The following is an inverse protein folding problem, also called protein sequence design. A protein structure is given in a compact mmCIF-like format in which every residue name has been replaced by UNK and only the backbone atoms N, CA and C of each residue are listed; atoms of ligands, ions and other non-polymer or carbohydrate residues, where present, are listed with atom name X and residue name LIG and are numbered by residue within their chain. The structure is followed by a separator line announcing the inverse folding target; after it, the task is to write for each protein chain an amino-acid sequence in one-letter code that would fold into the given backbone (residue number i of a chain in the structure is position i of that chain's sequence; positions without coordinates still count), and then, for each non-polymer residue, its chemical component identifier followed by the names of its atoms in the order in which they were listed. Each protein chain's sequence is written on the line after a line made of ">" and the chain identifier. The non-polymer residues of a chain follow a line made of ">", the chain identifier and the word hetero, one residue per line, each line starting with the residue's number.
data_IF_475922832240
#
_entry.id   IF_475922832240
#
_cell.length_a   1.000
_cell.length_b   1.000
_cell.length_c   1.000
_cell.angle_alpha   90.00
_cell.angle_beta   90.00
_cell.angle_gamma   90.00
#
_symmetry.space_group_name_H-M   'P 1'
#
loop_
_entity.id
_entity.type
_entity.pdbx_description
1 polymer ?
#
# COMPACT_ATOMS: atom_id res chain seq x y z
N UNK A 1 -0.85 -48.55 22.27
CA UNK A 1 -1.48 -47.59 22.80
C UNK A 1 -1.75 -46.45 21.84
N UNK A 2 -2.76 -46.96 22.21
CA UNK A 2 -4.03 -45.91 21.62
C UNK A 2 -4.47 -44.98 22.52
N UNK A 3 -5.10 -43.65 22.21
CA UNK A 3 -5.49 -42.75 22.77
C UNK A 3 -4.31 -41.98 23.25
N UNK A 4 -3.94 -40.50 22.38
CA UNK A 4 -4.87 -39.51 22.45
C UNK A 4 -4.96 -39.15 20.85
N UNK A 5 -5.50 -39.79 19.89
CA UNK A 5 -6.11 -38.52 19.00
C UNK A 5 -6.70 -37.32 19.48
N UNK A 6 -5.70 -36.32 19.66
CA UNK A 6 -6.44 -34.90 20.15
C UNK A 6 -6.97 -34.78 18.78
N UNK A 7 -8.25 -34.65 18.77
CA UNK A 7 -9.36 -34.10 18.43
C UNK A 7 -9.17 -32.90 17.25
N UNK A 8 -7.98 -32.94 16.83
CA UNK A 8 -7.15 -31.80 15.99
C UNK A 8 -8.01 -31.44 14.58
N UNK A 9 -8.36 -32.74 13.97
CA UNK A 9 -9.06 -32.29 12.52
C UNK A 9 -10.64 -31.46 13.14
N UNK A 10 -11.44 -32.10 14.02
CA UNK A 10 -12.68 -31.06 14.34
C UNK A 10 -12.36 -29.53 14.99
N UNK A 11 -11.27 -29.68 15.51
CA UNK A 11 -10.98 -28.41 15.41
C UNK A 11 -10.08 -27.25 14.58
N UNK A 12 -9.71 -28.46 13.66
CA UNK A 12 -8.94 -27.40 12.25
C UNK A 12 -9.89 -26.89 11.54
N UNK A 13 -11.59 -27.73 11.91
CA UNK A 13 -12.82 -27.14 10.88
C UNK A 13 -13.27 -26.50 11.16
N UNK A 14 -13.08 -25.88 12.60
CA UNK A 14 -14.05 -25.10 13.46
C UNK A 14 -13.29 -23.53 12.74
N UNK A 15 -14.50 -22.91 12.70
CA UNK A 15 -14.46 -21.42 11.92
C UNK A 15 -13.61 -20.28 13.02
N UNK A 16 -14.43 -20.70 14.91
CA UNK A 16 -13.82 -20.10 15.53
C UNK A 16 -13.39 -20.53 16.86
N UNK A 17 -12.20 -21.13 17.07
CA UNK A 17 -11.34 -21.96 17.50
C UNK A 17 -11.23 -21.43 19.13
N UNK A 18 -11.36 -21.77 20.29
CA UNK A 18 -11.71 -21.95 21.94
C UNK A 18 -9.95 -20.93 22.62
N UNK A 19 -10.02 -20.79 23.48
CA UNK A 19 -8.80 -20.69 24.39
C UNK A 19 -8.21 -22.12 24.39
N UNK A 20 -9.16 -22.96 25.18
CA UNK A 20 -8.84 -24.58 25.08
C UNK A 20 -8.21 -25.03 24.15
N UNK A 21 -9.17 -25.29 22.93
CA UNK A 21 -8.72 -25.23 21.99
C UNK A 21 -7.11 -24.85 20.91
N UNK A 22 -6.67 -23.56 21.32
CA UNK A 22 -5.49 -22.93 21.18
C UNK A 22 -4.60 -23.57 21.98
N UNK A 23 -4.80 -23.70 23.15
CA UNK A 23 -3.95 -24.00 24.00
C UNK A 23 -3.46 -25.83 24.00
N UNK A 24 -4.80 -26.70 23.03
CA UNK A 24 -4.56 -27.88 22.47
C UNK A 24 -3.76 -27.86 21.56
N UNK A 25 -3.96 -26.73 20.44
CA UNK A 25 -2.79 -26.88 19.52
C UNK A 25 -1.79 -26.24 19.92
N UNK A 26 -1.61 -25.45 20.60
CA UNK A 26 -0.04 -25.26 21.37
C UNK A 26 0.63 -26.82 21.64
N UNK A 27 -0.17 -27.44 22.65
CA UNK A 27 -0.10 -28.54 23.34
C UNK A 27 0.85 -29.39 21.97
N UNK A 28 -0.26 -29.74 21.19
CA UNK A 28 0.31 -30.43 20.09
C UNK A 28 1.57 -29.91 19.34
N UNK A 29 2.02 -28.67 19.28
CA UNK A 29 2.87 -27.92 18.37
C UNK A 29 4.46 -28.32 19.42
N UNK A 30 3.97 -28.19 20.97
CA UNK A 30 5.24 -28.90 21.85
C UNK A 30 5.21 -29.66 22.27
N UNK A 31 4.65 -30.91 22.28
CA UNK A 31 4.78 -32.01 22.84
C UNK A 31 5.54 -33.08 21.84
N UNK A 32 5.25 -33.25 20.26
CA UNK A 32 5.93 -34.01 19.67
C UNK A 32 7.62 -33.71 19.28
N UNK A 33 8.26 -33.23 20.39
CA UNK A 33 9.37 -32.98 19.87
C UNK A 33 10.19 -34.37 19.42
N UNK A 34 9.67 -35.61 18.69
CA UNK A 34 10.20 -37.05 18.36
C UNK A 34 9.44 -36.71 16.98
N UNK A 35 10.96 -36.96 16.41
CA UNK A 35 10.98 -37.14 14.93
C UNK A 35 10.07 -37.12 13.68
N UNK A 36 9.12 -37.14 13.82
CA UNK A 36 7.92 -37.90 12.97
C UNK A 36 8.31 -37.28 11.69
N UNK A 37 8.99 -38.09 10.68
CA UNK A 37 9.17 -37.79 9.57
C UNK A 37 7.84 -38.30 8.79
N UNK A 38 6.21 -38.16 9.28
CA UNK A 38 5.42 -38.35 8.78
C UNK A 38 5.10 -37.05 7.96
N UNK A 39 5.33 -36.94 6.85
CA UNK A 39 4.33 -35.67 5.93
C UNK A 39 2.80 -34.99 6.11
N UNK A 40 2.03 -35.91 6.63
CA UNK A 40 1.00 -35.95 6.65
C UNK A 40 1.11 -35.34 8.24
N UNK A 41 1.60 -35.61 9.47
CA UNK A 41 2.20 -34.30 10.60
C UNK A 41 2.64 -33.61 10.54
N UNK A 42 3.45 -32.99 9.35
CA UNK A 42 4.19 -31.74 9.08
C UNK A 42 3.01 -30.90 8.63
N UNK A 43 2.00 -31.53 8.07
CA UNK A 43 0.82 -30.56 7.54
C UNK A 43 -0.41 -30.42 8.34
N UNK A 44 -0.14 -31.47 9.27
CA UNK A 44 -0.83 -31.04 10.01
C UNK A 44 -0.61 -29.90 11.17
N UNK A 45 0.38 -29.70 11.12
CA UNK A 45 1.00 -28.78 12.16
C UNK A 45 1.47 -27.31 11.27
N UNK A 46 1.82 -27.75 10.24
CA UNK A 46 1.72 -26.00 9.70
C UNK A 46 0.29 -25.44 9.46
N UNK A 47 -0.76 -26.32 9.21
CA UNK A 47 -2.08 -25.75 9.42
C UNK A 47 -2.97 -24.94 10.92
N UNK A 48 -1.92 -26.20 11.98
CA UNK A 48 -2.00 -25.84 13.37
C UNK A 48 -1.28 -24.02 13.77
N UNK A 49 -0.31 -24.08 13.05
CA UNK A 49 0.87 -22.73 13.32
C UNK A 49 -0.41 -21.61 12.92
N UNK A 50 -1.05 -21.78 11.32
CA UNK A 50 -1.58 -20.93 10.64
C UNK A 50 -3.16 -20.44 11.52
N UNK A 51 -3.95 -21.17 11.69
CA UNK A 51 -4.93 -21.33 12.81
C UNK A 51 -4.92 -20.89 13.98
N UNK A 52 -3.70 -21.21 14.35
CA UNK A 52 -3.41 -20.20 15.76
C UNK A 52 -2.84 -18.87 15.56
N UNK A 53 -2.67 -18.89 14.32
CA UNK A 53 -2.08 -17.21 14.00
C UNK A 53 -3.46 -16.68 13.53
N UNK A 54 -4.20 -16.98 13.11
CA UNK A 54 -5.38 -16.46 12.39
C UNK A 54 -6.61 -16.10 13.51
N UNK A 55 -6.19 -16.84 14.38
CA UNK A 55 -6.88 -16.74 16.11
C UNK A 55 -6.36 -15.75 16.91
N UNK A 56 -5.12 -15.49 17.06
CA UNK A 56 -4.29 -14.84 17.28
C UNK A 56 -4.66 -12.92 16.71
N UNK A 57 -4.71 -13.38 15.58
CA UNK A 57 -5.07 -12.06 14.38
C UNK A 57 -6.62 -11.65 15.05
N UNK A 58 -7.55 -12.32 14.68
CA UNK A 58 -9.18 -12.40 15.28
C UNK A 58 -9.24 -11.49 16.41
N UNK A 59 -8.50 -12.05 17.60
CA UNK A 59 -8.44 -11.43 18.92
C UNK A 59 -7.36 -10.22 18.83
N UNK A 60 -6.85 -9.52 18.17
CA UNK A 60 -5.43 -8.65 18.15
C UNK A 60 -4.23 -8.41 18.95
N UNK A 61 -4.13 -10.15 19.06
CA UNK A 61 -2.93 -9.99 20.31
C UNK A 61 -2.17 -10.36 19.80
N UNK A 62 -1.05 -9.45 19.62
CA UNK A 62 0.03 -9.50 19.26
C UNK A 62 1.19 -9.87 19.95
N UNK A 63 1.13 -9.89 20.82
CA UNK A 63 2.31 -10.27 21.93
C UNK A 63 2.56 -12.21 21.97
N UNK A 64 1.04 -12.68 21.56
CA UNK A 64 1.47 -14.30 21.42
C UNK A 64 1.53 -14.37 20.07
N UNK A 65 1.07 -13.49 19.07
CA UNK A 65 1.19 -13.99 17.94
C UNK A 65 3.33 -13.42 17.77
N UNK A 66 3.65 -12.71 18.01
CA UNK A 66 5.41 -12.87 18.20
C UNK A 66 5.84 -14.07 19.19
N UNK A 67 5.45 -14.43 19.92
CA UNK A 67 5.85 -15.46 20.76
C UNK A 67 5.41 -17.03 20.30
N UNK A 68 4.27 -17.10 19.47
CA UNK A 68 3.94 -18.13 18.24
C UNK A 68 5.45 -18.17 17.06
N UNK A 69 5.55 -16.92 16.54
CA UNK A 69 6.50 -17.00 15.81
C UNK A 69 8.25 -17.34 16.08
N UNK A 70 8.52 -17.07 17.39
CA UNK A 70 9.59 -17.54 17.90
C UNK A 70 9.72 -19.23 18.65
N UNK A 71 8.05 -19.21 18.87
CA UNK A 71 8.30 -20.41 19.30
C UNK A 71 8.47 -21.71 17.95
N UNK A 72 7.73 -21.39 17.12
CA UNK A 72 7.74 -22.12 15.87
C UNK A 72 9.13 -21.86 15.39
N UNK A 73 9.83 -21.55 15.71
CA UNK A 73 11.19 -21.77 14.82
C UNK A 73 11.80 -23.04 14.97
N UNK A 74 11.46 -23.86 16.16
CA UNK A 74 12.17 -25.25 15.85
C UNK A 74 11.62 -26.50 15.55
N UNK A 75 10.20 -25.65 14.95
CA UNK A 75 9.69 -26.30 14.30
C UNK A 75 10.24 -26.21 12.84
N UNK A 76 10.13 -24.98 12.16
CA UNK A 76 11.03 -24.72 11.00
C UNK A 76 12.19 -25.10 10.20
N UNK A 77 12.87 -25.39 11.88
CA UNK A 77 14.38 -26.13 11.11
C UNK A 77 14.01 -27.33 10.64
N UNK A 78 12.83 -27.77 11.04
CA UNK A 78 12.85 -29.79 10.86
C UNK A 78 11.92 -29.95 9.21
N UNK A 79 11.62 -28.82 8.62
CA UNK A 79 10.92 -28.73 7.59
C UNK A 79 11.20 -28.03 6.37
N UNK A 80 11.45 -28.90 5.02
CA UNK A 80 11.95 -28.00 4.28
C UNK A 80 12.38 -26.35 4.24
N UNK A 81 12.93 -26.01 3.65
CA UNK A 81 13.48 -24.20 3.10
C UNK A 81 12.19 -23.49 2.50
N UNK A 82 11.97 -24.24 1.68
CA UNK A 82 10.46 -23.37 0.72
C UNK A 82 9.32 -23.37 1.97
N UNK A 83 9.03 -24.34 2.43
CA UNK A 83 7.75 -24.11 3.29
C UNK A 83 8.09 -23.56 4.83
N UNK A 84 9.01 -23.61 5.14
CA UNK A 84 9.05 -22.57 6.18
C UNK A 84 9.57 -21.20 5.17
N UNK A 85 9.87 -21.05 4.28
CA UNK A 85 9.88 -19.51 4.27
C UNK A 85 8.35 -19.34 3.95
N UNK A 86 7.25 -19.89 3.15
CA UNK A 86 6.06 -19.82 3.19
C UNK A 86 5.49 -19.35 4.42
N UNK A 87 5.65 -20.37 5.16
CA UNK A 87 5.21 -20.05 6.92
C UNK A 87 5.01 -19.22 7.41
N UNK A 88 7.10 -18.44 7.66
CA UNK A 88 7.43 -17.15 8.01
C UNK A 88 6.65 -16.17 7.59
N UNK A 89 6.75 -16.20 6.17
CA UNK A 89 5.69 -14.76 5.55
C UNK A 89 4.73 -14.61 5.95
N UNK A 90 3.43 -15.97 5.90
CA UNK A 90 2.01 -15.94 6.49
C UNK A 90 1.83 -14.89 7.66
N UNK A 91 2.92 -15.76 8.48
CA UNK A 91 2.60 -15.25 10.20
C UNK A 91 3.39 -14.03 10.62
N UNK A 92 3.96 -13.96 9.27
CA UNK A 92 4.95 -11.99 9.93
C UNK A 92 3.88 -10.78 8.97
N UNK A 93 3.27 -11.50 7.88
CA UNK A 93 2.22 -10.93 7.12
C UNK A 93 0.91 -10.40 7.96
N UNK A 94 0.87 -11.47 8.95
CA UNK A 94 -0.62 -11.60 9.48
C UNK A 94 -0.41 -10.53 11.21
N UNK A 95 0.80 -10.55 11.15
CA UNK A 95 1.30 -10.01 12.50
C UNK A 95 1.75 -8.19 12.13
N UNK A 96 2.01 -7.84 10.81
CA UNK A 96 2.19 -6.95 10.14
C UNK A 96 0.91 -6.13 10.17
N UNK A 97 -0.40 -7.00 9.92
CA UNK A 97 -1.47 -6.51 9.65
C UNK A 97 -2.64 -5.81 11.07
N UNK A 98 -2.20 -6.56 12.11
CA UNK A 98 -2.51 -6.23 13.69
C UNK A 98 -1.66 -4.93 14.00
N UNK A 99 -0.35 -4.84 14.07
CA UNK A 99 0.26 -3.91 14.64
C UNK A 99 1.17 -2.33 14.44
N UNK A 100 0.29 -2.17 12.88
CA UNK A 100 0.61 -1.03 12.44
C UNK A 100 0.96 0.04 13.42
N UNK A 101 1.97 0.46 13.64
CA UNK A 101 2.83 1.88 14.59
C UNK A 101 3.26 1.35 15.90
N UNK A 102 3.37 0.35 16.54
CA UNK A 102 3.79 -0.13 17.90
C UNK A 102 5.39 0.09 18.16
N UNK A 103 6.23 0.00 16.77
CA UNK A 103 8.19 -0.24 16.77
C UNK A 103 8.51 -1.46 17.24
N UNK A 104 7.54 -2.23 17.79
CA UNK A 104 7.63 -3.84 18.11
C UNK A 104 7.64 -4.70 16.79
N UNK A 105 6.61 -4.20 15.76
CA UNK A 105 7.07 -4.79 14.08
C UNK A 105 8.73 -4.57 13.65
N UNK A 106 9.09 -4.08 13.68
CA UNK A 106 10.61 -3.63 13.44
C UNK A 106 11.68 -4.43 13.82
N UNK A 107 11.20 -4.48 15.28
CA UNK A 107 12.49 -5.34 16.08
C UNK A 107 11.83 -6.86 15.79
N UNK A 108 10.67 -7.29 15.51
CA UNK A 108 10.46 -8.67 15.39
C UNK A 108 10.78 -9.08 13.91
N UNK A 109 10.64 -8.39 12.94
CA UNK A 109 11.20 -8.51 11.58
C UNK A 109 12.64 -8.63 11.83
N UNK A 110 12.86 -7.90 12.82
CA UNK A 110 14.89 -7.96 12.74
C UNK A 110 15.67 -9.37 13.25
N UNK A 111 14.89 -9.51 14.16
CA UNK A 111 14.57 -10.90 14.90
C UNK A 111 14.59 -12.07 14.00
N UNK A 112 13.58 -11.80 12.90
CA UNK A 112 13.26 -13.02 11.95
C UNK A 112 14.37 -13.45 10.87
N UNK A 113 15.08 -11.22 10.73
CA UNK A 113 16.32 -11.53 9.68
C UNK A 113 17.67 -11.96 10.14
N UNK A 114 17.50 -11.66 11.51
CA UNK A 114 18.82 -12.34 12.48
C UNK A 114 18.69 -14.09 12.37
N UNK A 115 17.51 -14.39 12.45
CA UNK A 115 17.45 -16.11 12.56
C UNK A 115 17.42 -16.68 11.01
N UNK A 116 17.54 -15.78 10.05
CA UNK A 116 17.68 -16.51 8.90
C UNK A 116 18.96 -16.46 8.45
N UNK A 117 19.78 -15.53 9.01
CA UNK A 117 21.06 -15.60 8.59
C UNK A 117 21.61 -16.46 9.34
N UNK A 118 21.19 -16.50 10.83
CA UNK A 118 21.88 -17.83 11.86
C UNK A 118 21.81 -18.72 10.51
N UNK A 119 20.51 -19.42 10.05
CA UNK A 119 19.87 -20.26 9.12
C UNK A 119 20.64 -20.49 8.16
N UNK A 120 21.53 -19.71 7.82
CA UNK A 120 21.81 -19.38 6.41
C UNK A 120 20.89 -19.81 5.13
N UNK A 121 19.48 -19.15 5.33
CA UNK A 121 18.09 -19.07 4.92
C UNK A 121 18.46 -17.98 3.73
N UNK A 122 19.11 -17.59 2.96
CA UNK A 122 19.25 -16.26 1.96
C UNK A 122 18.24 -16.11 1.11
N UNK A 123 16.71 -16.72 0.42
CA UNK A 123 15.98 -16.16 0.21
C UNK A 123 15.16 -15.84 0.93
N UNK A 124 15.04 -16.25 2.19
CA UNK A 124 14.12 -16.27 3.16
C UNK A 124 14.26 -14.70 4.01
N UNK A 125 15.56 -14.55 4.07
CA UNK A 125 16.30 -12.98 4.53
C UNK A 125 15.89 -12.15 3.68
N UNK A 126 16.46 -12.34 2.83
CA UNK A 126 16.01 -11.39 0.87
C UNK A 126 14.59 -10.73 0.93
N UNK A 127 13.91 -11.99 1.40
CA UNK A 127 11.96 -11.48 1.20
C UNK A 127 11.57 -10.63 2.31
N UNK A 128 12.21 -11.32 3.80
CA UNK A 128 12.24 -10.26 5.06
C UNK A 128 12.86 -9.00 5.10
N UNK A 129 13.93 -8.94 4.24
CA UNK A 129 14.49 -7.62 4.38
C UNK A 129 13.73 -6.56 3.39
N UNK A 130 12.71 -7.02 2.18
CA UNK A 130 11.72 -6.53 1.40
C UNK A 130 11.07 -5.99 2.31
N UNK A 131 9.91 -6.79 2.76
CA UNK A 131 9.04 -6.58 4.10
C UNK A 131 9.63 -5.66 4.49
N UNK A 132 10.79 -5.44 5.51
CA UNK A 132 11.33 -4.52 6.45
C UNK A 132 11.26 -2.97 5.78
N UNK A 133 11.73 -3.06 4.50
CA UNK A 133 11.64 -2.05 3.79
C UNK A 133 10.57 -1.12 3.87
N UNK A 134 9.47 -2.04 2.77
CA UNK A 134 8.32 -1.56 3.12
C UNK A 134 8.16 -1.16 4.56
N UNK A 135 7.99 -1.56 5.51
CA UNK A 135 7.20 -1.31 7.19
C UNK A 135 8.45 0.01 7.39
N UNK A 136 9.51 0.40 6.71
CA UNK A 136 10.13 1.88 7.34
C UNK A 136 9.97 2.41 6.51
N UNK A 137 9.33 2.37 5.09
CA UNK A 137 8.91 3.54 4.32
C UNK A 137 7.52 3.79 4.87
N UNK A 138 6.34 2.81 5.51
CA UNK A 138 4.77 2.91 6.35
C UNK A 138 5.39 3.79 7.61
N UNK A 139 6.30 3.66 8.33
CA UNK A 139 6.74 3.91 9.18
C UNK A 139 7.67 5.39 8.93
N UNK A 140 7.92 6.52 7.67
CA UNK A 140 8.78 6.79 7.60
C UNK A 140 9.95 7.23 7.65
N UNK A 141 10.48 6.31 8.08
CA UNK A 141 11.84 5.65 8.11
C UNK A 141 12.85 5.73 7.19
N UNK A 142 12.59 6.84 6.12
CA UNK A 142 13.05 6.67 4.62
C UNK A 142 14.71 6.33 4.67
N UNK A 143 15.35 6.93 5.48
CA UNK A 143 16.63 6.92 5.31
C UNK A 143 17.39 5.21 5.57
N UNK A 144 16.56 4.56 6.67
CA UNK A 144 17.03 3.02 7.02
C UNK A 144 16.57 2.27 5.37
N UNK A 145 15.36 2.85 5.33
CA UNK A 145 14.62 1.84 3.98
C UNK A 145 15.14 2.36 2.68
N UNK A 146 16.33 3.31 2.50
CA UNK A 146 17.04 3.47 1.48
C UNK A 146 18.59 2.38 1.33
N UNK A 147 18.77 2.42 2.57
CA UNK A 147 20.26 1.55 3.35
C UNK A 147 20.20 0.48 3.35
N UNK A 148 19.26 -0.42 3.52
CA UNK A 148 18.57 -1.29 2.69
C UNK A 148 18.33 -1.85 1.85
N UNK A 149 17.58 -1.15 1.04
CA UNK A 149 16.94 -1.24 0.24
C UNK A 149 18.54 -1.07 -1.10
N UNK A 150 19.35 -0.47 -0.96
CA UNK A 150 20.80 -0.41 -1.94
C UNK A 150 21.30 -1.50 -1.83
N UNK A 151 21.54 -1.58 -0.30
CA UNK A 151 22.31 -3.21 -0.03
C UNK A 151 21.50 -4.41 -0.59
N UNK A 152 20.42 -4.66 -0.45
CA UNK A 152 19.43 -5.61 -1.35
C UNK A 152 19.78 -5.64 -3.09
N UNK A 153 19.59 -4.60 -3.02
CA UNK A 153 19.60 -4.33 -4.87
C UNK A 153 20.94 -4.86 -5.59
N UNK A 154 22.09 -4.73 -4.30
CA UNK A 154 22.91 -5.26 -4.72
C UNK A 154 23.48 -7.14 -4.93
N UNK A 155 22.95 -7.51 -4.22
CA UNK A 155 23.10 -8.89 -3.85
C UNK A 155 21.87 -9.04 -4.92
N UNK A 156 20.73 -9.12 -5.35
CA UNK A 156 19.62 -9.02 -6.52
C UNK A 156 19.42 -9.04 -8.06
N UNK A 157 20.21 -8.33 -7.67
CA UNK A 157 20.87 -8.07 -9.28
C UNK A 157 21.92 -8.86 -9.86
N UNK A 158 22.23 -9.99 -8.75
CA UNK A 158 23.18 -11.19 -8.98
C UNK A 158 22.37 -12.28 -9.24
N UNK A 159 20.84 -12.35 -9.09
CA UNK A 159 20.16 -13.87 -8.79
C UNK A 159 19.33 -13.27 -9.51
N UNK A 160 18.72 -14.37 -10.09
CA UNK A 160 17.83 -14.34 -11.33
C UNK A 160 15.97 -14.43 -10.65
N UNK A 161 15.78 -14.00 -9.22
CA UNK A 161 14.37 -13.90 -8.80
C UNK A 161 14.21 -12.32 -8.85
N UNK A 162 13.86 -12.06 -10.37
CA UNK A 162 12.89 -10.60 -11.12
C UNK A 162 12.06 -10.56 -10.41
N UNK A 163 11.22 -10.90 -9.57
CA UNK A 163 10.05 -10.13 -9.41
C UNK A 163 10.06 -9.59 -7.87
N UNK A 164 11.12 -10.42 -7.09
CA UNK A 164 11.59 -9.66 -5.73
C UNK A 164 12.45 -8.33 -6.04
N UNK A 165 13.09 -8.38 -7.03
CA UNK A 165 14.15 -6.75 -7.86
C UNK A 165 12.80 -5.91 -7.69
N UNK A 166 11.78 -6.09 -8.92
CA UNK A 166 10.62 -5.65 -9.16
C UNK A 166 10.08 -4.71 -7.44
N UNK A 167 10.08 -5.61 -6.93
CA UNK A 167 8.86 -4.86 -5.95
C UNK A 167 10.06 -3.74 -4.61
N UNK A 168 11.49 -4.49 -4.66
CA UNK A 168 12.36 -3.36 -3.86
C UNK A 168 12.47 -2.40 -4.88
N UNK A 169 12.89 -2.00 -6.55
CA UNK A 169 12.83 -0.94 -6.95
C UNK A 169 11.94 0.07 -6.72
N UNK A 170 10.52 -0.13 -6.79
CA UNK A 170 9.16 0.22 -6.99
C UNK A 170 9.06 1.04 -5.28
N UNK A 171 9.90 0.33 -4.32
CA UNK A 171 9.65 1.20 -3.00
C UNK A 171 10.30 1.68 -2.68
N UNK A 172 11.91 1.76 -3.58
CA UNK A 172 12.80 2.73 -3.66
C UNK A 172 12.31 3.63 -4.55
N UNK A 173 11.74 3.68 -5.14
CA UNK A 173 11.29 4.98 -6.16
C UNK A 173 10.34 6.17 -5.01
N UNK A 174 9.51 5.08 -4.31
CA UNK A 174 8.57 5.57 -3.63
C UNK A 174 9.49 6.52 -2.47
N UNK A 175 10.61 5.60 -1.69
CA UNK A 175 11.00 6.13 -1.24
C UNK A 175 11.84 7.64 -1.47
N UNK A 176 12.38 7.67 -2.62
CA UNK A 176 13.01 8.99 -3.21
C UNK A 176 11.89 9.80 -3.27
N UNK A 177 10.30 9.30 -3.70
CA UNK A 177 9.76 10.64 -3.99
C UNK A 177 9.08 10.93 -2.67
N UNK A 178 9.02 10.30 -1.69
CA UNK A 178 8.97 10.94 -0.69
C UNK A 178 10.21 11.86 0.10
N UNK A 179 11.20 11.80 -0.05
CA UNK A 179 12.18 12.87 0.14
C UNK A 179 12.46 13.65 -0.53
N UNK A 180 11.65 14.06 -1.87
CA UNK A 180 11.20 14.77 -2.92
C UNK A 180 12.60 14.99 -3.57
N UNK A 181 13.00 13.92 -3.72
CA UNK A 181 13.97 13.79 -4.62
C UNK A 181 13.94 13.02 -6.32
N UNK A 182 13.18 13.67 -7.31
CA UNK A 182 12.34 13.37 -7.99
C UNK A 182 13.14 12.42 -9.15
N UNK A 183 14.67 13.17 -9.80
CA UNK A 183 15.23 12.15 -10.51
C UNK A 183 16.24 10.73 -10.49
N UNK A 184 16.15 10.70 -9.00
CA UNK A 184 16.32 9.21 -8.45
C UNK A 184 15.33 8.62 -8.56
N UNK A 185 13.89 9.09 -7.95
CA UNK A 185 12.62 8.19 -7.84
C UNK A 185 12.33 7.59 -9.33
N UNK A 186 12.50 8.73 -10.52
CA UNK A 186 12.48 8.26 -11.74
C UNK A 186 13.40 7.04 -12.03
N UNK A 187 14.68 7.34 -12.29
CA UNK A 187 15.58 6.36 -12.39
C UNK A 187 15.63 4.93 -11.89
N UNK A 188 14.80 5.06 -10.12
CA UNK A 188 14.86 3.59 -9.86
C UNK A 188 12.93 3.31 -10.71
N UNK A 189 12.34 4.04 -10.85
CA UNK A 189 10.84 3.34 -11.52
C UNK A 189 11.75 3.01 -12.79
N UNK A 190 12.40 3.60 -14.13
CA UNK A 190 12.90 2.83 -15.29
C UNK A 190 13.18 1.85 -14.86
N UNK A 191 14.04 1.92 -13.94
CA UNK A 191 14.44 0.43 -13.82
C UNK A 191 13.59 -1.13 -13.10
N UNK A 192 12.72 -0.32 -12.46
CA UNK A 192 11.65 -1.55 -12.25
C UNK A 192 10.90 -1.22 -13.63
N UNK A 193 10.77 -0.65 -14.15
CA UNK A 193 9.77 -0.95 -15.38
C UNK A 193 10.54 -2.02 -17.09
N UNK A 194 11.65 -1.73 -16.74
CA UNK A 194 12.53 -2.12 -17.76
C UNK A 194 12.55 -3.61 -17.29
N UNK A 195 12.98 -3.96 -16.05
CA UNK A 195 12.71 -5.27 -15.17
C UNK A 195 11.60 -6.23 -15.36
N UNK A 196 10.72 -5.36 -15.01
CA UNK A 196 9.31 -5.81 -15.20
C UNK A 196 8.96 -6.39 -16.66
N UNK A 197 9.43 -5.57 -17.52
CA UNK A 197 8.97 -5.71 -18.76
C UNK A 197 9.61 -7.41 -19.39
N UNK A 198 10.50 -7.55 -18.70
CA UNK A 198 11.04 -8.95 -18.78
C UNK A 198 11.03 -10.13 -18.51
N UNK A 199 9.82 -10.07 -17.12
CA UNK A 199 9.02 -10.77 -16.87
C UNK A 199 7.33 -10.81 -16.90
N UNK A 200 6.37 -11.96 -16.91
CA UNK A 200 5.29 -11.71 -16.79
C UNK A 200 5.12 -11.07 -15.35
N UNK A 201 4.40 -9.57 -15.07
CA UNK A 201 4.63 -9.36 -13.78
C UNK A 201 2.98 -10.17 -13.19
N UNK A 202 2.38 -9.74 -11.90
CA UNK A 202 1.49 -10.36 -11.92
C UNK A 202 0.50 -8.77 -11.97
N UNK A 203 -0.86 -8.59 -12.12
CA UNK A 203 -1.58 -7.62 -12.46
C UNK A 203 -1.54 -6.60 -10.94
N UNK A 204 -1.47 -6.95 -9.85
CA UNK A 204 -1.41 -5.70 -8.33
C UNK A 204 -0.13 -5.27 -8.92
N UNK A 205 0.68 -5.73 -9.17
CA UNK A 205 2.53 -5.51 -9.14
C UNK A 205 2.52 -4.39 -10.55
N UNK A 206 2.13 -4.73 -11.61
CA UNK A 206 1.88 -4.00 -12.70
C UNK A 206 1.07 -2.86 -12.42
N UNK A 207 -0.02 -2.72 -11.55
CA UNK A 207 -0.84 -2.00 -11.52
C UNK A 207 0.18 -1.07 -10.34
N UNK A 208 0.59 -0.79 -9.51
CA UNK A 208 1.39 -0.43 -8.92
C UNK A 208 2.70 0.48 -9.65
N UNK A 209 3.35 -0.18 -10.18
CA UNK A 209 3.85 0.72 -11.26
C UNK A 209 3.41 1.18 -11.88
N UNK A 210 2.24 1.35 -12.67
CA UNK A 210 1.28 2.27 -13.49
C UNK A 210 0.76 3.56 -12.26
N UNK A 211 0.55 2.88 -11.11
CA UNK A 211 0.16 4.09 -10.31
C UNK A 211 1.40 5.00 -9.73
N UNK A 212 3.01 4.32 -9.24
CA UNK A 212 3.95 4.97 -9.09
C UNK A 212 4.41 5.79 -10.31
N UNK A 213 4.02 5.20 -11.94
CA UNK A 213 4.57 6.93 -12.90
C UNK A 213 3.30 7.60 -13.12
N UNK A 214 2.70 7.50 -13.08
CA UNK A 214 0.97 8.68 -12.89
C UNK A 214 1.81 9.55 -11.82
N UNK A 215 1.80 9.04 -10.24
CA UNK A 215 2.09 10.21 -9.07
C UNK A 215 3.72 11.10 -10.03
N UNK A 216 4.50 10.16 -10.54
CA UNK A 216 6.20 11.26 -10.68
C UNK A 216 5.93 11.98 -12.35
N UNK A 217 5.26 11.23 -12.87
CA UNK A 217 4.18 12.56 -14.24
C UNK A 217 3.66 13.81 -13.57
N UNK A 218 2.78 13.35 -12.76
CA UNK A 218 2.29 14.52 -11.88
C UNK A 218 3.37 15.35 -11.13
N UNK A 219 3.95 15.10 -10.52
CA UNK A 219 4.62 15.68 -9.84
C UNK A 219 5.96 16.22 -10.54
N UNK A 220 6.63 15.70 -11.34
CA UNK A 220 7.70 16.68 -12.06
C UNK A 220 7.48 16.91 -13.30
N UNK A 221 6.39 16.40 -14.20
CA UNK A 221 6.74 16.92 -15.39
C UNK A 221 5.03 18.07 -15.96
N UNK A 222 4.33 17.86 -14.55
CA UNK A 222 3.33 18.45 -14.65
C UNK A 222 2.34 17.86 -15.48
N UNK A 223 2.40 16.53 -16.14
CA UNK A 223 1.92 16.19 -17.43
C UNK A 223 1.06 15.51 -16.97
N UNK A 224 -0.49 16.19 -16.64
CA UNK A 224 -1.45 15.41 -15.84
C UNK A 224 -2.23 14.31 -17.26
N UNK A 225 -2.26 15.00 -18.40
CA UNK A 225 -2.70 13.85 -19.78
C UNK A 225 -1.67 12.45 -19.75
N UNK A 226 -0.59 12.24 -19.73
CA UNK A 226 0.04 11.37 -19.16
C UNK A 226 -0.13 10.33 -18.15
N UNK A 227 0.09 10.93 -16.88
CA UNK A 227 -0.32 11.19 -15.81
C UNK A 227 -1.65 10.01 -16.02
N UNK A 228 -2.48 10.87 -16.04
CA UNK A 228 -3.99 10.05 -16.42
C UNK A 228 -4.17 8.90 -16.84
N UNK A 229 -3.58 8.61 -18.22
CA UNK A 229 -3.46 7.62 -18.80
C UNK A 229 -2.87 6.00 -17.73
N UNK A 230 -1.84 6.29 -17.45
CA UNK A 230 -1.39 5.61 -16.22
C UNK A 230 -1.81 5.13 -15.08
N UNK A 231 -2.85 6.11 -14.86
CA UNK A 231 -3.75 6.12 -13.79
C UNK A 231 -4.81 5.32 -13.91
N UNK A 232 -5.21 5.35 -15.07
CA UNK A 232 -6.52 4.51 -16.08
C UNK A 232 -6.26 3.11 -15.59
N UNK A 233 -4.62 2.71 -16.15
CA UNK A 233 -4.15 1.62 -16.61
C UNK A 233 -4.24 0.86 -14.89
N UNK A 234 -3.93 1.82 -13.96
CA UNK A 234 -3.62 1.25 -12.93
C UNK A 234 -5.11 0.87 -11.70
N UNK A 235 -5.98 1.24 -12.39
CA UNK A 235 -7.60 1.61 -12.11
C UNK A 235 -8.06 0.45 -12.58
N UNK A 236 -7.67 0.17 -13.86
CA UNK A 236 -8.31 -1.42 -14.57
C UNK A 236 -7.67 -2.55 -13.89
N UNK A 237 -6.22 -2.25 -13.95
CA UNK A 237 -5.44 -3.31 -13.29
C UNK A 237 -6.07 -3.77 -11.48
N UNK A 238 -6.20 -2.53 -10.87
CA UNK A 238 -6.77 -3.10 -9.45
C UNK A 238 -8.23 -3.19 -9.34
N UNK A 239 -9.01 -2.62 -10.16
CA UNK A 239 -10.66 -3.15 -10.45
C UNK A 239 -10.92 -4.46 -11.06
N UNK A 240 -9.90 -5.14 -12.07
CA UNK A 240 -9.56 -6.57 -12.01
C UNK A 240 -9.20 -7.77 -10.86
N UNK A 241 -8.78 -7.23 -10.28
CA UNK A 241 -8.26 -8.28 -8.78
C UNK A 241 -9.09 -7.27 -7.45
N UNK A 242 -9.74 -6.65 -7.52
CA UNK A 242 -11.06 -5.72 -6.41
C UNK A 242 -10.18 -5.32 -5.20
N UNK A 243 -8.94 -4.48 -5.67
CA UNK A 243 -8.00 -4.32 -4.65
C UNK A 243 -8.69 -2.75 -4.27
N UNK A 244 -8.65 -2.41 -2.57
CA UNK A 244 -8.59 -1.35 -2.19
C UNK A 244 -7.90 0.00 -2.75
N UNK A 245 -6.83 -0.28 -3.45
CA UNK A 245 -6.16 0.83 -3.70
C UNK A 245 -6.75 1.10 -5.10
N UNK A 246 -7.83 0.96 -5.71
CA UNK A 246 -8.37 0.78 -6.95
C UNK A 246 -9.06 2.20 -7.06
N UNK A 247 -9.96 2.46 -5.77
CA UNK A 247 -10.33 3.81 -5.18
C UNK A 247 -9.02 5.04 -5.25
N UNK A 248 -8.07 4.78 -4.34
CA UNK A 248 -7.12 6.19 -4.87
C UNK A 248 -6.17 5.94 -6.23
N UNK A 249 -6.41 4.75 -6.92
CA UNK A 249 -6.29 5.06 -8.40
C UNK A 249 -7.51 6.05 -9.28
N UNK A 250 -8.52 6.02 -9.10
CA UNK A 250 -9.35 6.61 -9.05
C UNK A 250 -9.62 7.99 -8.75
N UNK A 251 -8.99 8.18 -7.93
CA UNK A 251 -9.18 9.38 -6.75
C UNK A 251 -8.20 10.64 -7.51
N UNK A 252 -6.77 9.41 -8.19
CA UNK A 252 -5.94 10.49 -9.14
C UNK A 252 -6.47 10.77 -9.95
N UNK A 253 -7.15 9.78 -11.22
CA UNK A 253 -7.41 10.19 -12.56
C UNK A 253 -8.56 11.31 -12.42
N UNK A 254 -9.43 11.48 -11.23
CA UNK A 254 -10.41 12.68 -11.16
C UNK A 254 -9.44 13.50 -10.74
N UNK A 255 -8.65 13.35 -10.15
CA UNK A 255 -8.06 14.87 -9.84
C UNK A 255 -7.32 15.28 -11.02
N UNK A 256 -6.57 14.44 -11.63
CA UNK A 256 -6.10 14.73 -13.26
C UNK A 256 -7.06 15.45 -14.08
N UNK A 257 -8.13 14.97 -14.54
CA UNK A 257 -9.04 15.90 -15.19
C UNK A 257 -9.22 17.13 -14.64
N UNK A 258 -9.35 17.39 -13.21
CA UNK A 258 -9.85 18.77 -12.77
C UNK A 258 -8.46 19.64 -13.13
N UNK A 259 -7.14 19.41 -12.77
CA UNK A 259 -6.36 19.75 -12.99
C UNK A 259 -5.96 20.37 -14.27
N UNK A 260 -6.44 19.60 -15.64
CA UNK A 260 -6.36 19.72 -17.04
C UNK A 260 -7.48 20.53 -17.53
N UNK A 261 -8.41 20.90 -16.37
CA UNK A 261 -9.38 22.06 -16.90
C UNK A 261 -10.95 21.56 -17.29
N UNK A 262 -10.71 20.75 -17.15
CA UNK A 262 -11.61 19.66 -18.07
C UNK A 262 -12.51 19.20 -16.83
N UNK A 263 -13.59 19.45 -16.31
CA UNK A 263 -14.28 19.18 -14.89
C UNK A 263 -15.11 18.62 -15.52
N UNK A 264 -15.79 18.89 -16.84
CA UNK A 264 -16.80 17.77 -16.99
C UNK A 264 -17.04 17.08 -17.58
N UNK A 265 -15.83 16.29 -17.50
CA UNK A 265 -15.31 14.68 -17.64
C UNK A 265 -15.64 13.80 -16.47
N UNK A 266 -15.10 14.79 -15.41
CA UNK A 266 -15.31 13.81 -14.06
C UNK A 266 -16.74 13.56 -13.71
N UNK A 267 -17.88 14.00 -14.47
CA UNK A 267 -18.95 13.28 -13.81
C UNK A 267 -19.62 12.56 -15.13
N UNK A 268 -18.87 12.68 -16.18
CA UNK A 268 -18.95 11.39 -17.19
C UNK A 268 -18.32 10.25 -16.96
N UNK A 269 -17.06 10.34 -16.50
CA UNK A 269 -16.20 8.94 -15.36
C UNK A 269 -16.56 8.38 -14.24
N UNK A 270 -17.44 8.90 -13.75
CA UNK A 270 -18.69 8.85 -12.37
C UNK A 270 -19.21 8.12 -13.01
N UNK A 271 -19.88 8.71 -13.54
CA UNK A 271 -21.31 7.73 -14.52
C UNK A 271 -20.73 6.64 -15.11
N UNK A 272 -19.73 6.10 -15.05
CA UNK A 272 -19.16 4.44 -15.78
C UNK A 272 -19.66 3.59 -14.67
N UNK A 273 -19.85 2.33 -15.55
CA UNK A 273 -19.85 1.20 -14.94
C UNK A 273 -18.79 0.78 -14.22
N UNK A 274 -17.72 1.14 -14.06
CA UNK A 274 -16.75 0.82 -13.23
C UNK A 274 -16.93 1.97 -11.75
N UNK A 275 -16.56 2.76 -12.09
CA UNK A 275 -16.62 3.61 -11.22
C UNK A 275 -18.27 4.14 -10.50
N UNK A 276 -18.61 3.72 -10.59
CA UNK A 276 -20.21 3.35 -9.64
C UNK A 276 -19.59 2.63 -8.52
N UNK A 277 -19.47 1.26 -8.82
CA UNK A 277 -18.96 0.33 -7.88
C UNK A 277 -18.09 0.99 -6.63
N UNK A 278 -17.23 2.26 -6.77
CA UNK A 278 -16.72 3.02 -5.88
C UNK A 278 -16.99 4.33 -5.51
N UNK A 279 -18.33 3.96 -5.28
CA UNK A 279 -19.35 5.17 -4.66
C UNK A 279 -18.83 5.54 -3.67
N UNK A 280 -18.41 6.81 -2.75
CA UNK A 280 -17.92 6.94 -1.61
C UNK A 280 -17.46 7.97 -1.15
N UNK A 281 -17.26 8.74 -0.03
CA UNK A 281 -17.02 9.92 0.39
C UNK A 281 -15.72 10.52 -0.29
N UNK A 282 -14.75 9.99 -0.76
CA UNK A 282 -13.14 10.20 -1.05
C UNK A 282 -13.92 10.66 -2.59
N UNK A 283 -14.78 10.11 -3.19
CA UNK A 283 -15.22 10.32 -4.40
C UNK A 283 -16.45 11.47 -4.81
N UNK A 284 -17.21 11.79 -3.51
CA UNK A 284 -17.87 12.78 -3.42
C UNK A 284 -16.71 13.89 -3.24
N UNK A 285 -15.72 13.84 -2.30
CA UNK A 285 -15.42 15.17 -2.50
C UNK A 285 -14.46 15.84 -3.90
N UNK A 286 -14.13 14.85 -4.64
CA UNK A 286 -13.42 15.10 -5.85
C UNK A 286 -14.82 16.10 -7.05
N UNK A 287 -15.99 15.49 -6.60
CA UNK A 287 -17.02 15.83 -7.48
C UNK A 287 -17.65 17.57 -6.82
N UNK A 288 -17.43 17.63 -5.61
CA UNK A 288 -17.94 18.58 -5.14
C UNK A 288 -17.00 20.09 -6.04
N UNK A 289 -15.15 19.43 -5.89
CA UNK A 289 -14.46 20.44 -6.24
C UNK A 289 -14.49 20.43 -8.16
N UNK A 290 -14.72 19.52 -8.74
CA UNK A 290 -14.90 19.15 -10.25
C UNK A 290 -16.17 20.34 -10.05
N UNK A 291 -17.13 20.08 -9.70
CA UNK A 291 -18.52 20.92 -9.69
C UNK A 291 -18.12 22.71 -9.21
N UNK A 292 -16.85 22.99 -7.70
CA UNK A 292 -16.63 24.22 -8.11
C UNK A 292 -15.89 24.69 -9.07
N UNK A 293 -15.15 23.95 -9.77
CA UNK A 293 -14.66 24.42 -11.22
C UNK A 293 -15.23 24.82 -12.13
N UNK A 294 -16.59 23.74 -12.33
CA UNK A 294 -17.61 24.11 -13.27
C UNK A 294 -18.22 25.86 -13.29
N UNK A 295 -18.39 26.17 -11.77
CA UNK A 295 -18.92 26.56 -11.36
C UNK A 295 -17.96 28.58 -11.22
N UNK A 296 -16.67 28.50 -11.41
CA UNK A 296 -15.91 28.94 -11.31
C UNK A 296 -15.84 30.19 -9.68
N UNK A 297 -16.58 28.94 -8.96
CA UNK A 297 -17.03 29.88 -7.45
C UNK A 297 -15.56 29.27 -6.33
N UNK A 298 -14.77 30.39 -6.08
CA UNK A 298 -13.99 29.77 -5.14
C UNK A 298 -14.68 29.85 -3.43
N UNK A 299 -15.56 30.48 -2.86
CA UNK A 299 -16.46 29.75 -2.27
C UNK A 299 -16.89 28.42 -1.81
N UNK A 300 -17.58 27.55 -3.07
CA UNK A 300 -17.80 26.17 -3.28
C UNK A 300 -16.76 25.80 -2.69
N UNK A 301 -15.64 26.17 -3.40
CA UNK A 301 -14.30 25.60 -3.30
C UNK A 301 -13.59 25.55 -1.86
N UNK A 302 -13.78 26.69 -1.11
CA UNK A 302 -12.90 26.39 0.09
C UNK A 302 -14.21 25.22 1.20
N UNK A 303 -15.49 26.03 0.79
CA UNK A 303 -16.40 25.10 1.92
C UNK A 303 -16.25 23.54 1.55
N UNK A 304 -15.93 22.57 -0.02
CA UNK A 304 -15.63 21.33 0.12
C UNK A 304 -14.02 21.37 0.74
N UNK A 305 -13.02 21.95 0.76
CA UNK A 305 -12.04 21.68 1.60
C UNK A 305 -12.02 21.79 2.66
N UNK A 306 -13.01 22.52 3.11
CA UNK A 306 -13.03 22.37 5.12
C UNK A 306 -14.57 20.93 5.24
N UNK A 307 -15.12 20.91 4.45
CA UNK A 307 -15.93 19.56 4.70
C UNK A 307 -15.39 18.16 4.28
N UNK A 308 -14.57 18.40 3.33
CA UNK A 308 -13.94 17.35 2.90
C UNK A 308 -12.12 16.92 3.25
N UNK A 309 -11.95 17.81 4.71
CA UNK A 309 -10.36 17.96 5.33
C UNK A 309 -9.98 16.73 5.08
N UNK A 310 -10.43 15.50 6.09
CA UNK A 310 -10.08 14.25 5.88
C UNK A 310 -8.95 13.29 4.43
N UNK A 311 -9.91 13.73 3.77
CA UNK A 311 -10.01 12.71 1.92
C UNK A 311 -8.87 13.66 1.36
N UNK A 312 -9.43 14.97 1.91
CA UNK A 312 -7.66 15.83 0.76
C UNK A 312 -6.24 15.84 1.49
N UNK A 313 -6.65 16.48 3.04
CA UNK A 313 -5.53 17.04 3.06
C UNK A 313 -4.78 15.53 3.98
N UNK A 314 -4.87 14.24 3.94
CA UNK A 314 -4.17 13.03 4.45
C UNK A 314 -3.58 12.22 3.62
N UNK A 315 -4.20 12.93 2.14
CA UNK A 315 -3.20 12.23 0.77
C UNK A 315 -2.33 13.60 0.08
N UNK A 316 -0.81 12.88 1.12
CA UNK A 316 0.32 14.00 0.44
C UNK A 316 0.12 14.53 -0.96
N UNK A 317 -0.51 13.89 -2.18
CA UNK A 317 0.11 13.93 -3.53
C UNK A 317 -1.09 14.43 -4.10
N UNK A 318 -2.55 14.47 -3.18
CA UNK A 318 -3.56 15.78 -3.47
C UNK A 318 -3.36 16.88 -2.71
N UNK A 319 -2.81 16.96 -1.58
CA UNK A 319 -2.24 18.49 -1.04
C UNK A 319 -1.41 18.82 -1.65
N UNK A 320 -0.33 18.39 -2.29
CA UNK A 320 0.61 19.08 -3.49
C UNK A 320 0.15 20.04 -4.52
N UNK A 321 -0.75 18.99 -5.26
CA UNK A 321 -1.45 20.23 -6.44
C UNK A 321 -2.59 20.55 -5.43
N UNK A 322 -3.11 20.77 -4.41
CA UNK A 322 -4.17 21.86 -3.63
C UNK A 322 -3.54 23.07 -3.71
N UNK A 323 -2.83 23.65 -3.86
CA UNK A 323 -1.99 24.84 -4.02
C UNK A 323 -2.08 25.53 -4.96
N UNK A 324 -1.53 24.89 -6.04
CA UNK A 324 -1.57 25.32 -7.44
C UNK A 324 -3.02 24.97 -8.31
N UNK A 325 -3.81 23.96 -7.64
CA UNK A 325 -5.40 24.56 -8.09
C UNK A 325 -6.28 26.02 -7.37
N UNK A 326 -5.85 26.00 -6.36
CA UNK A 326 -6.35 27.37 -5.30
C UNK A 326 -6.09 28.43 -6.37
N UNK A 327 -4.63 28.06 -6.80
CA UNK A 327 -4.06 29.89 -7.61
C UNK A 327 -4.83 29.74 -8.93
N UNK A 328 -5.16 28.66 -9.68
CA UNK A 328 -6.07 28.31 -10.63
C UNK A 328 -7.34 28.75 -10.86
N UNK A 329 -8.09 28.56 -9.34
CA UNK A 329 -9.27 28.51 -9.05
C UNK A 329 -9.69 30.25 -8.65
N UNK A 330 -8.77 30.58 -8.57
CA UNK A 330 -8.44 32.20 -7.63
C UNK A 330 -8.52 33.29 -9.04
N UNK A 331 -7.79 32.39 -10.34
CA UNK A 331 -7.85 33.03 -11.66
C UNK A 331 -8.90 33.16 -12.07
N UNK A 332 -9.41 32.25 -12.23
CA UNK A 332 -11.11 31.80 -13.07
C UNK A 332 -12.18 32.44 -12.56
N UNK A 333 -12.16 32.59 -11.03
CA UNK A 333 -13.05 33.58 -10.26
C UNK A 333 -12.53 35.28 -10.59
N UNK A 334 -11.28 35.45 -10.95
CA UNK A 334 -11.52 36.96 -11.21
C UNK A 334 -11.57 37.17 -12.39
N UNK A 335 -11.25 35.86 -13.30
CA UNK A 335 -11.92 36.40 -14.56
C UNK A 335 -13.29 36.28 -14.70
N UNK A 336 -14.05 35.86 -14.13
CA UNK A 336 -15.40 35.58 -14.36
C UNK A 336 -15.95 36.99 -13.84
N UNK A 337 -15.27 38.14 -12.72
CA UNK A 337 -15.70 39.34 -12.00
C UNK A 337 -15.31 39.90 -12.80
N UNK A 338 -13.79 39.61 -13.58
CA UNK A 338 -13.63 40.80 -14.85
C UNK A 338 -14.39 40.83 -15.67
N UNK A 339 -15.06 39.55 -16.21
CA UNK A 339 -15.33 39.50 -18.13
C UNK A 339 -16.50 40.98 -18.05
N UNK A 340 -17.61 40.92 -17.67
CA UNK A 340 -18.43 42.06 -17.57
C UNK A 340 -18.27 43.13 -17.56
N UNK A 341 -16.81 43.65 -17.27
CA UNK A 341 -16.60 45.10 -16.99
C UNK A 341 -14.97 45.79 -18.08
N UNK A 342 -15.22 47.25 -18.47
CA UNK A 342 -13.98 47.32 -19.32
C UNK A 342 -13.17 48.37 -18.70
N UNK A 343 -13.53 48.73 -17.17
CA UNK A 343 -12.23 49.21 -16.85
C UNK A 343 -13.25 48.82 -15.04
N UNK A 344 -12.02 48.16 -14.01
CA UNK A 344 -12.11 47.48 -12.86
C UNK A 344 -10.97 48.65 -11.86
N UNK A 345 -11.65 48.99 -10.75
CA UNK A 345 -11.50 49.59 -9.85
C UNK A 345 -10.87 48.55 -8.66
N UNK A 346 -9.30 48.44 -7.81
CA UNK A 346 -8.76 47.52 -7.29
C UNK A 346 -9.07 48.66 -6.10
N UNK A 347 -10.11 48.18 -5.08
CA UNK A 347 -9.73 49.16 -3.65
C UNK A 347 -8.57 48.32 -2.82
N UNK A 348 -7.34 48.92 -2.02
CA UNK A 348 -6.50 48.00 -0.98
C UNK A 348 -7.39 47.19 -0.36
N UNK A 349 -8.58 46.69 -0.13
CA UNK A 349 -9.31 45.91 0.66
C UNK A 349 -9.84 44.92 -0.18
N UNK A 350 -8.98 43.75 -0.08
CA UNK A 350 -9.16 42.90 -1.26
C UNK A 350 -11.13 42.08 -0.76
N UNK A 351 -11.87 43.01 -0.23
CA UNK A 351 -13.18 41.84 0.46
C UNK A 351 -14.27 42.17 -0.29
N UNK A 352 -14.07 44.02 -1.15
CA UNK A 352 -15.11 44.72 -1.48
C UNK A 352 -14.74 45.29 -3.13
N UNK A 353 -14.70 44.69 -4.07
CA UNK A 353 -14.91 45.22 -5.25
C UNK A 353 -16.35 46.06 -5.72
N UNK A 354 -15.66 47.63 -5.57
CA UNK A 354 -16.92 48.02 -5.91
C UNK A 354 -16.69 48.27 -7.66
N UNK A 355 -17.51 48.14 -8.28
CA UNK A 355 -17.62 48.24 -9.55
C UNK A 355 -18.65 49.31 -10.29
N UNK A 356 -18.16 50.05 -10.80
CA UNK A 356 -18.40 51.00 -11.72
C UNK A 356 -19.03 50.71 -13.18
#
# INVERSE_FOLDING_TARGET
>A
MSLVMVNIPPILTNPKPTENDVEILLQAVEKTRELDTDEENVKMREQCIIKVAEFYRDRKNARDLGNLIQRSRFFLSQISKAKAAKLVRSLVDMFLDLEAGTGTEVKLCQECIDWAVQEKRTFLRQSLESRLITLYYDTGKYQDALQLSSRLLKELKKLDDKNLLVEVQLIESKTYHALSNLPKARAALTSARTTANSIYTPPKMQAALDLQSGILHAADEKDFKTAFSYFYEAFEGYNSVDHPKAIVALKYMLLSKIVLKVPEDVASLLSGKLALRYSGREVDALRAIAQASIKRSLADFQQALVDFKSELEDDPIIKCHMESLYDTMLEQNLERIIEPYVKVQVITNPSLLFFV
#
